data_IF_661651415208
#
_entry.id   IF_661651415208
#
_cell.length_a   1.000
_cell.length_b   1.000
_cell.length_c   1.000
_cell.angle_alpha   90.00
_cell.angle_beta   90.00
_cell.angle_gamma   90.00
#
_symmetry.space_group_name_H-M   'P 1'
#
loop_
_entity.id
_entity.type
_entity.pdbx_description
1 polymer ?
#
# COMPACT_ATOMS: atom_id res chain seq x y z
N UNK A 1 19.07 -11.29 10.19
CA UNK A 1 19.74 -10.30 9.81
C UNK A 1 20.14 -9.44 11.40
N UNK A 2 21.52 -9.08 11.18
CA UNK A 2 21.82 -8.47 12.39
C UNK A 2 21.52 -6.77 12.78
N UNK A 3 20.41 -6.84 13.03
CA UNK A 3 19.99 -5.53 13.66
C UNK A 3 21.62 -4.73 14.45
N UNK A 4 21.95 -3.25 13.62
CA UNK A 4 22.49 -2.22 14.58
C UNK A 4 22.46 -2.54 15.94
N UNK A 5 23.36 -2.98 16.86
CA UNK A 5 23.22 -2.35 18.23
C UNK A 5 22.68 -1.26 18.50
N UNK A 6 22.60 -0.06 18.33
CA UNK A 6 22.16 1.22 18.06
C UNK A 6 20.42 1.18 18.31
N UNK A 7 19.70 0.14 17.37
CA UNK A 7 18.72 0.34 16.68
C UNK A 7 18.16 -0.42 17.72
N UNK A 8 18.27 -1.55 18.16
CA UNK A 8 18.34 -2.69 19.03
C UNK A 8 17.84 -1.94 20.48
N UNK A 9 18.73 -1.28 21.18
CA UNK A 9 18.61 -0.13 21.97
C UNK A 9 17.48 0.63 21.93
N UNK A 10 17.25 1.18 21.26
CA UNK A 10 16.73 2.35 20.50
C UNK A 10 14.58 1.48 20.63
N UNK A 11 14.79 0.45 20.12
CA UNK A 11 13.55 -0.37 20.13
C UNK A 11 13.56 -0.65 21.38
N UNK A 12 14.29 -1.08 22.32
CA UNK A 12 14.12 -1.95 23.80
C UNK A 12 13.61 -0.29 25.09
N UNK A 13 14.35 0.40 24.12
CA UNK A 13 13.69 1.65 24.97
C UNK A 13 11.88 1.97 25.02
N UNK A 14 11.94 2.52 23.21
CA UNK A 14 10.41 2.00 23.25
C UNK A 14 9.20 1.34 23.74
N UNK A 15 9.60 0.29 23.45
CA UNK A 15 9.18 -1.21 24.53
C UNK A 15 8.71 -0.27 25.66
N UNK A 16 10.08 -0.45 26.34
CA UNK A 16 9.81 -0.26 28.49
C UNK A 16 8.90 1.32 27.88
N UNK A 17 9.11 2.21 27.75
CA UNK A 17 8.47 3.24 27.66
C UNK A 17 6.72 3.29 27.37
N UNK A 18 6.76 2.48 26.70
CA UNK A 18 5.29 1.68 26.13
C UNK A 18 4.35 0.53 27.10
N UNK A 19 5.71 -0.31 27.74
CA UNK A 19 5.21 -0.52 29.04
C UNK A 19 4.77 -0.01 30.13
N UNK A 20 5.82 0.94 30.37
CA UNK A 20 5.51 2.29 31.33
C UNK A 20 4.00 3.42 31.39
N UNK A 21 3.30 2.86 30.00
CA UNK A 21 2.30 3.27 30.25
C UNK A 21 2.05 4.65 29.09
N UNK A 22 2.95 4.98 28.84
CA UNK A 22 3.34 6.37 27.82
C UNK A 22 2.34 5.93 26.69
N UNK A 23 1.64 7.72 25.85
CA UNK A 23 1.52 7.24 24.95
C UNK A 23 2.58 7.69 23.47
N UNK A 24 1.82 6.93 22.25
CA UNK A 24 2.60 7.28 21.17
C UNK A 24 3.78 8.62 21.30
N UNK A 25 2.72 9.36 21.28
CA UNK A 25 3.04 10.84 21.07
C UNK A 25 3.93 11.06 22.21
N UNK A 26 4.28 10.98 23.53
CA UNK A 26 5.05 10.90 24.50
C UNK A 26 6.42 10.36 24.05
N UNK A 27 6.25 8.71 23.99
CA UNK A 27 7.35 8.31 23.22
C UNK A 27 8.10 8.71 22.23
N UNK A 28 7.06 9.22 21.11
CA UNK A 28 7.79 9.76 20.16
C UNK A 28 8.79 11.24 20.50
N UNK A 29 8.31 11.83 21.31
CA UNK A 29 8.92 13.29 22.09
C UNK A 29 10.39 13.12 22.76
N UNK A 30 10.61 11.59 23.06
CA UNK A 30 11.52 11.03 24.12
C UNK A 30 12.39 10.60 23.57
N UNK A 31 12.36 10.01 21.78
CA UNK A 31 13.31 9.22 21.00
C UNK A 31 13.40 9.88 19.80
N UNK A 32 13.15 10.71 19.59
CA UNK A 32 13.26 12.01 18.41
C UNK A 32 12.60 11.11 17.40
N UNK A 33 11.58 10.52 17.27
CA UNK A 33 10.59 10.12 16.02
C UNK A 33 9.26 10.82 16.06
N UNK A 34 8.81 10.17 14.53
CA UNK A 34 6.95 10.51 14.44
C UNK A 34 6.91 9.24 15.29
N UNK A 35 5.40 9.72 15.75
CA UNK A 35 4.48 8.79 16.47
C UNK A 35 3.86 7.67 15.55
N UNK A 36 3.92 7.68 14.27
CA UNK A 36 3.64 6.78 13.28
C UNK A 36 5.04 6.10 13.35
N UNK A 37 6.07 6.36 13.52
CA UNK A 37 7.44 5.27 13.37
C UNK A 37 7.68 4.73 14.74
N UNK A 38 7.16 5.22 15.60
CA UNK A 38 7.01 4.41 16.74
C UNK A 38 6.57 3.43 16.92
N UNK A 39 4.97 3.68 16.43
CA UNK A 39 3.76 2.65 15.98
C UNK A 39 4.39 1.51 15.40
N UNK A 40 5.15 1.74 14.24
CA UNK A 40 5.58 0.82 13.10
C UNK A 40 6.73 -0.34 14.01
N UNK A 41 7.58 1.01 14.40
CA UNK A 41 8.68 -0.11 15.53
C UNK A 41 7.86 -1.01 16.78
N UNK A 42 7.07 -0.69 17.01
CA UNK A 42 6.59 -1.70 18.00
C UNK A 42 5.70 -2.81 17.28
N UNK A 43 5.03 -2.35 16.32
CA UNK A 43 5.00 -3.38 15.38
C UNK A 43 5.49 -4.29 14.60
N UNK A 44 6.75 -3.91 14.43
CA UNK A 44 8.07 -4.87 14.24
C UNK A 44 8.22 -5.30 15.14
N UNK A 45 8.85 -5.09 16.18
CA UNK A 45 9.51 -5.74 17.29
C UNK A 45 8.09 -6.59 17.46
N UNK A 46 6.98 -6.68 17.42
CA UNK A 46 5.87 -7.34 18.45
C UNK A 46 5.59 -8.70 16.72
N UNK A 47 6.03 -8.37 15.66
CA UNK A 47 5.97 -9.29 14.71
C UNK A 47 7.08 -10.08 14.41
N UNK A 48 8.11 -9.67 14.94
CA UNK A 48 10.00 -10.12 15.24
C UNK A 48 9.64 -11.22 16.40
N UNK A 49 9.13 -11.28 17.28
CA UNK A 49 8.76 -12.34 18.12
C UNK A 49 7.58 -13.04 17.56
N UNK A 50 6.35 -12.72 17.54
CA UNK A 50 5.06 -13.59 17.05
C UNK A 50 5.24 -14.30 15.46
N UNK A 51 5.75 -13.71 14.44
CA UNK A 51 6.04 -14.43 13.19
C UNK A 51 6.75 -16.39 13.38
N UNK A 52 8.11 -15.68 14.10
CA UNK A 52 8.59 -17.25 13.95
C UNK A 52 7.92 -18.31 14.62
N UNK A 53 7.00 -17.82 15.70
CA UNK A 53 6.81 -18.78 16.52
C UNK A 53 4.96 -19.07 15.44
N UNK A 54 4.75 -17.78 14.80
CA UNK A 54 3.68 -18.62 13.57
C UNK A 54 3.45 -19.22 12.71
N UNK A 55 5.06 -18.94 12.29
CA UNK A 55 5.49 -19.57 11.10
C UNK A 55 5.63 -21.20 11.64
N UNK A 56 6.75 -21.67 12.71
CA UNK A 56 6.79 -23.36 13.22
C UNK A 56 5.45 -23.40 13.14
N UNK A 57 4.56 -22.82 13.94
CA UNK A 57 2.80 -23.64 14.05
C UNK A 57 2.32 -23.72 12.77
N UNK A 58 2.69 -22.98 11.77
CA UNK A 58 2.38 -23.31 10.33
C UNK A 58 2.97 -24.46 9.45
N UNK A 59 4.34 -24.35 9.79
CA UNK A 59 4.94 -25.63 9.60
C UNK A 59 4.71 -26.87 10.00
N UNK A 60 4.05 -27.22 11.58
CA UNK A 60 4.04 -28.35 11.90
C UNK A 60 2.51 -28.90 11.54
N UNK A 61 1.39 -27.39 11.73
CA UNK A 61 0.16 -28.15 11.24
C UNK A 61 0.49 -28.35 9.62
N UNK A 62 0.93 -27.95 8.70
CA UNK A 62 1.40 -28.78 7.41
C UNK A 62 1.52 -29.77 7.54
N UNK A 63 2.61 -30.27 8.20
CA UNK A 63 2.95 -31.78 8.48
C UNK A 63 1.79 -32.65 9.00
N UNK A 64 1.70 -32.17 10.06
CA UNK A 64 -0.16 -32.58 10.43
C UNK A 64 -1.08 -32.93 9.15
N UNK A 65 -1.18 -31.98 8.30
CA UNK A 65 -2.48 -32.21 7.29
C UNK A 65 -1.66 -32.83 6.23
N UNK A 66 -0.56 -32.75 5.71
CA UNK A 66 0.01 -34.14 5.06
C UNK A 66 -0.08 -35.95 5.73
N UNK A 67 0.43 -35.76 6.44
CA UNK A 67 0.41 -37.33 6.88
C UNK A 67 -1.21 -37.38 6.96
N UNK A 68 -2.07 -36.34 7.61
CA UNK A 68 -3.75 -37.09 7.44
C UNK A 68 -4.28 -37.35 6.12
N UNK A 69 -3.54 -36.63 5.14
CA UNK A 69 -3.93 -36.70 3.54
C UNK A 69 -3.47 -37.94 2.82
N UNK A 70 -1.70 -38.84 3.59
CA UNK A 70 -1.70 -39.75 3.26
C UNK A 70 -2.55 -40.59 3.84
N UNK A 71 -3.11 -40.67 5.10
CA UNK A 71 -3.93 -41.54 5.58
C UNK A 71 -5.07 -41.63 4.84
N UNK A 72 -5.66 -40.80 4.31
CA UNK A 72 -6.96 -40.78 3.75
C UNK A 72 -6.86 -41.25 1.92
N UNK A 73 -5.51 -40.81 1.28
CA UNK A 73 -4.96 -41.65 0.40
C UNK A 73 -4.94 -43.07 0.27
N UNK A 74 -4.54 -43.73 1.21
CA UNK A 74 -4.62 -45.40 1.43
C UNK A 74 -5.53 -45.95 1.83
N UNK A 75 -6.76 -45.13 2.68
CA UNK A 75 -8.31 -45.40 2.56
C UNK A 75 -8.65 -45.83 1.11
N UNK A 76 -8.63 -44.13 0.32
CA UNK A 76 -8.78 -43.94 -0.69
C UNK A 76 -8.36 -45.60 -1.61
N UNK A 77 -7.30 -45.46 -2.06
CA UNK A 77 -6.49 -46.91 -2.56
C UNK A 77 -7.10 -48.33 -2.10
N UNK A 78 -7.28 -48.36 -0.90
CA UNK A 78 -7.68 -49.37 -0.42
C UNK A 78 -9.31 -50.06 -0.84
N UNK A 79 -10.06 -48.90 -0.82
CA UNK A 79 -11.39 -48.78 -0.89
C UNK A 79 -12.13 -49.79 -2.05
N UNK A 80 -11.35 -50.10 -2.74
CA UNK A 80 -11.98 -50.59 -3.94
C UNK A 80 -13.10 -50.56 -5.02
N UNK A 81 -13.95 -51.20 -5.10
CA UNK A 81 -15.39 -50.53 -5.30
C UNK A 81 -16.27 -50.34 -4.36
N UNK A 82 -15.71 -50.32 -3.16
CA UNK A 82 -16.91 -49.46 -2.23
C UNK A 82 -17.33 -48.07 -2.52
N UNK A 83 -18.57 -47.70 -3.78
CA UNK A 83 -18.37 -45.95 -3.74
C UNK A 83 -18.90 -45.25 -2.55
N UNK A 84 -19.43 -45.59 -1.40
CA UNK A 84 -19.47 -44.91 -0.18
C UNK A 84 -18.48 -44.98 0.22
N UNK A 85 -17.08 -45.75 0.63
CA UNK A 85 -15.81 -45.41 1.19
C UNK A 85 -15.18 -44.43 1.08
N UNK A 86 -14.92 -44.55 -0.70
CA UNK A 86 -14.30 -43.54 -1.97
C UNK A 86 -15.13 -42.33 -1.38
N UNK A 87 -16.04 -42.06 -1.66
CA UNK A 87 -16.81 -40.68 -1.37
C UNK A 87 -16.57 -40.13 0.37
N UNK A 88 -16.93 -40.73 1.12
CA UNK A 88 -16.46 -40.21 2.08
C UNK A 88 -14.34 -40.35 2.28
N UNK A 89 -14.02 -40.62 1.82
CA UNK A 89 -12.18 -40.43 1.60
C UNK A 89 -12.21 -38.94 0.99
N UNK A 90 -12.73 -38.47 -0.28
CA UNK A 90 -12.72 -37.99 -1.54
C UNK A 90 -13.35 -36.36 -0.22
N UNK A 91 -14.73 -36.58 1.01
CA UNK A 91 -15.01 -35.26 1.36
C UNK A 91 -14.03 -35.32 2.38
N UNK A 92 -13.03 -36.11 2.92
CA UNK A 92 -12.07 -35.78 4.23
C UNK A 92 -10.97 -35.43 3.31
N UNK A 93 -10.60 -35.48 2.06
CA UNK A 93 -9.41 -34.54 1.20
C UNK A 93 -10.09 -33.05 1.09
N UNK A 94 -11.28 -32.98 1.14
CA UNK A 94 -11.91 -31.91 0.95
C UNK A 94 -11.91 -30.92 1.92
N UNK A 95 -11.64 -31.60 2.82
CA UNK A 95 -12.12 -30.55 4.34
C UNK A 95 -10.30 -30.40 4.77
N UNK A 96 -9.16 -31.33 4.30
CA UNK A 96 -8.12 -31.36 4.50
C UNK A 96 -7.76 -30.26 3.49
N UNK A 97 -8.35 -30.01 2.66
CA UNK A 97 -7.52 -29.36 1.27
C UNK A 97 -7.87 -27.59 1.71
N UNK A 98 -9.21 -27.46 2.09
CA UNK A 98 -9.91 -25.92 2.90
C UNK A 98 -9.05 -26.05 4.10
N UNK A 99 -9.02 -26.77 5.03
CA UNK A 99 -8.00 -26.31 6.07
C UNK A 99 -6.28 -25.90 5.81
N UNK A 100 -6.00 -26.34 4.43
CA UNK A 100 -4.42 -25.85 4.22
C UNK A 100 -4.81 -24.69 3.59
N UNK A 101 -5.75 -24.27 2.73
CA UNK A 101 -6.17 -22.98 2.37
C UNK A 101 -6.34 -22.11 3.36
N UNK A 102 -7.22 -22.06 3.82
CA UNK A 102 -7.16 -21.20 5.10
C UNK A 102 -5.68 -20.89 6.00
N UNK A 103 -5.15 -21.89 6.51
CA UNK A 103 -3.54 -21.62 6.99
C UNK A 103 -2.78 -21.06 6.12
N UNK A 104 -2.97 -21.36 5.01
CA UNK A 104 -1.97 -20.23 4.11
C UNK A 104 -2.76 -18.81 3.65
N UNK A 105 -4.01 -18.79 3.87
CA UNK A 105 -4.35 -17.31 3.29
C UNK A 105 -4.75 -17.16 1.81
N UNK A 106 -4.63 -18.65 1.04
CA UNK A 106 -5.03 -18.98 -0.12
C UNK A 106 -6.48 -18.56 -0.71
N UNK A 107 -7.40 -18.66 0.39
CA UNK A 107 -9.08 -18.13 0.38
C UNK A 107 -9.39 -16.75 1.03
N UNK A 108 -8.22 -15.79 0.96
CA UNK A 108 -8.57 -15.08 1.81
C UNK A 108 -9.17 -13.59 0.81
N UNK A 109 -10.09 -13.18 0.83
CA UNK A 109 -10.68 -12.35 0.03
C UNK A 109 -9.42 -11.11 -0.13
N UNK A 110 -9.28 -10.60 -1.13
CA UNK A 110 -8.89 -9.35 -1.27
C UNK A 110 -8.70 -8.00 -0.53
N UNK A 111 -7.67 -7.78 0.42
CA UNK A 111 -8.03 -6.34 1.32
C UNK A 111 -8.43 -5.31 0.42
N UNK A 112 -9.82 -5.20 0.74
CA UNK A 112 -10.52 -3.92 0.07
C UNK A 112 -9.99 -2.72 -0.16
N UNK A 113 -8.38 -2.78 0.50
CA UNK A 113 -7.56 -1.45 -0.27
C UNK A 113 -7.22 -1.53 -1.33
N UNK A 114 -6.62 -2.77 -1.85
CA UNK A 114 -6.21 -3.37 -2.98
C UNK A 114 -7.50 -3.27 -4.56
N UNK A 115 -8.41 -3.82 -3.71
CA UNK A 115 -9.52 -3.74 -4.65
C UNK A 115 -10.00 -2.26 -4.84
N UNK A 116 -10.38 -1.37 -4.09
CA UNK A 116 -10.57 0.16 -4.25
C UNK A 116 -8.99 1.13 -5.30
N UNK A 117 -8.00 0.35 -4.74
CA UNK A 117 -6.94 1.18 -5.42
C UNK A 117 -6.70 0.63 -6.97
N UNK A 118 -7.13 -0.21 -7.29
CA UNK A 118 -7.54 -1.35 -8.60
C UNK A 118 -8.56 -0.35 -9.17
N UNK A 119 -9.61 -0.32 -8.86
CA UNK A 119 -11.22 0.46 -9.05
C UNK A 119 -10.57 1.88 -9.03
N UNK A 120 -10.01 2.31 -8.21
CA UNK A 120 -9.29 4.02 -8.77
C UNK A 120 -8.64 4.12 -9.71
N UNK A 121 -7.46 3.23 -10.18
CA UNK A 121 -6.77 3.56 -11.41
C UNK A 121 -7.53 3.25 -12.33
N UNK A 122 -8.41 2.25 -12.40
CA UNK A 122 -9.07 1.96 -13.74
C UNK A 122 -10.21 3.26 -14.00
N UNK A 123 -10.90 3.92 -13.20
CA UNK A 123 -11.61 4.87 -13.37
C UNK A 123 -10.61 5.86 -13.76
N UNK A 124 -9.58 6.55 -13.22
CA UNK A 124 -8.82 7.34 -13.66
C UNK A 124 -8.34 7.33 -15.23
N UNK A 125 -7.73 6.34 -15.67
CA UNK A 125 -7.66 5.76 -17.07
C UNK A 125 -8.27 6.24 -17.81
N UNK A 126 -9.57 5.73 -17.87
CA UNK A 126 -10.95 5.86 -18.56
C UNK A 126 -11.05 7.50 -18.24
N UNK A 127 -10.92 8.48 -17.44
CA UNK A 127 -11.31 9.48 -17.50
C UNK A 127 -10.62 10.42 -17.97
N UNK A 128 -9.08 9.74 -17.82
CA UNK A 128 -7.73 10.04 -19.14
C UNK A 128 -8.10 10.41 -20.43
N UNK A 129 -8.76 9.32 -20.99
CA UNK A 129 -8.39 8.93 -22.19
C UNK A 129 -9.80 9.56 -22.75
N UNK A 130 -10.73 9.65 -21.64
CA UNK A 130 -11.99 10.69 -22.12
C UNK A 130 -11.67 11.89 -22.54
N UNK A 131 -11.01 12.58 -21.73
CA UNK A 131 -11.01 13.85 -21.82
C UNK A 131 -9.56 14.24 -23.03
N UNK A 132 -9.01 13.46 -23.21
CA UNK A 132 -7.93 13.89 -24.21
C UNK A 132 -8.61 13.51 -25.66
N UNK A 133 -9.39 12.18 -25.84
CA UNK A 133 -10.43 12.33 -26.41
C UNK A 133 -10.99 13.76 -27.05
N UNK A 134 -11.57 13.95 -26.07
CA UNK A 134 -12.63 15.36 -25.96
C UNK A 134 -11.97 16.50 -26.63
N UNK A 135 -10.48 16.90 -26.25
CA UNK A 135 -10.01 18.03 -26.40
C UNK A 135 -9.05 17.79 -27.50
N UNK A 136 -8.84 16.45 -27.76
CA UNK A 136 -8.13 16.34 -29.52
C UNK A 136 -9.17 16.78 -30.93
N UNK A 137 -10.65 16.54 -30.42
CA UNK A 137 -11.63 16.39 -31.01
C UNK A 137 -12.05 18.31 -31.11
N UNK A 138 -11.59 18.95 -30.49
CA UNK A 138 -12.00 20.69 -30.17
C UNK A 138 -11.06 20.84 -30.92
N UNK A 139 -9.67 20.63 -31.10
CA UNK A 139 -9.07 20.95 -31.79
C UNK A 139 -8.19 22.55 -30.93
N UNK A 140 -7.48 22.00 -29.76
CA UNK A 140 -7.51 23.43 -29.24
C UNK A 140 -5.82 23.85 -28.81
N UNK A 141 -5.57 24.94 -28.89
CA UNK A 141 -4.21 25.48 -28.90
C UNK A 141 -3.87 25.02 -27.52
N UNK A 142 -2.43 24.76 -27.15
CA UNK A 142 -1.68 24.08 -26.27
C UNK A 142 -2.22 24.89 -25.02
N UNK A 143 -2.77 26.35 -24.81
CA UNK A 143 -2.76 27.44 -24.04
C UNK A 143 -4.20 26.48 -23.26
N UNK A 144 -5.10 26.68 -24.37
CA UNK A 144 -6.36 26.19 -24.20
C UNK A 144 -7.18 24.96 -23.64
N UNK A 145 -6.03 24.18 -24.34
CA UNK A 145 -6.12 22.62 -23.86
C UNK A 145 -5.16 22.80 -22.15
N UNK A 146 -4.43 23.19 -22.12
CA UNK A 146 -4.10 23.49 -19.86
C UNK A 146 -4.99 24.25 -19.69
N UNK A 147 -5.53 24.91 -19.88
CA UNK A 147 -6.84 25.88 -19.32
C UNK A 147 -8.24 25.03 -18.71
N UNK A 148 -8.64 23.80 -20.09
CA UNK A 148 -9.54 23.13 -20.15
C UNK A 148 -9.04 22.11 -18.70
N UNK A 149 -7.78 21.14 -19.00
CA UNK A 149 -7.15 20.52 -18.19
C UNK A 149 -7.22 20.93 -16.84
N UNK A 150 -7.07 21.93 -16.65
CA UNK A 150 -7.23 22.80 -14.96
C UNK A 150 -8.14 22.87 -14.97
N UNK A 151 -9.37 23.32 -15.30
CA UNK A 151 -10.56 23.01 -15.16
C UNK A 151 -11.23 21.87 -14.83
N UNK A 152 -11.13 20.99 -15.55
CA UNK A 152 -11.14 19.59 -14.87
C UNK A 152 -10.57 18.94 -13.99
N UNK A 153 -9.63 19.44 -13.49
CA UNK A 153 -8.97 19.37 -12.45
C UNK A 153 -9.39 19.70 -10.78
N UNK A 154 -9.91 20.89 -10.86
CA UNK A 154 -10.20 21.37 -10.14
C UNK A 154 -11.55 21.18 -9.65
N UNK A 155 -12.31 20.76 -10.91
CA UNK A 155 -13.72 20.28 -10.82
C UNK A 155 -13.70 19.23 -10.01
N UNK A 156 -12.84 18.33 -10.14
CA UNK A 156 -12.95 16.57 -9.68
C UNK A 156 -12.25 17.00 -8.36
N UNK A 157 -11.23 17.24 -8.04
CA UNK A 157 -10.76 17.93 -6.12
C UNK A 157 -11.92 18.72 -5.51
N UNK A 158 -12.51 19.08 -6.52
CA UNK A 158 -14.00 19.94 -5.88
C UNK A 158 -13.65 21.27 -5.18
N UNK A 159 -12.92 22.19 -5.75
CA UNK A 159 -11.72 23.46 -5.67
C UNK A 159 -12.55 23.79 -6.95
N UNK A 160 -12.40 25.51 -6.87
CA UNK A 160 -12.86 26.43 -7.76
C UNK A 160 -12.40 26.52 -9.02
N UNK A 161 -13.68 26.45 -9.85
CA UNK A 161 -12.74 26.37 -11.40
C UNK A 161 -12.00 27.86 -12.40
N UNK A 162 -11.44 27.79 -12.10
CA UNK A 162 -10.11 28.43 -12.38
C UNK A 162 -10.58 29.66 -14.31
N UNK A 163 -11.25 30.66 -13.51
CA UNK A 163 -12.23 31.67 -14.99
C UNK A 163 -11.25 32.10 -15.89
N UNK A 164 -9.62 32.20 -15.50
CA UNK A 164 -8.75 32.33 -17.08
C UNK A 164 -7.54 31.62 -16.41
N UNK A 165 -6.62 31.96 -17.46
CA UNK A 165 -5.24 30.93 -17.64
C UNK A 165 -4.58 31.52 -16.37
N UNK A 166 -3.98 30.68 -15.51
CA UNK A 166 -2.98 31.65 -14.62
C UNK A 166 -1.74 31.02 -15.61
N UNK A 167 -1.49 31.74 -16.59
CA UNK A 167 -0.30 31.05 -17.06
C UNK A 167 0.68 32.49 -15.83
N UNK A 168 1.08 32.20 -14.70
CA UNK A 168 1.99 32.66 -13.79
C UNK A 168 3.29 32.31 -15.29
N UNK A 169 3.60 33.19 -15.36
CA UNK A 169 4.82 33.77 -16.35
C UNK A 169 5.45 33.85 -15.46
N UNK A 170 6.30 32.84 -14.56
CA UNK A 170 6.98 32.64 -13.73
C UNK A 170 8.66 33.09 -14.16
N UNK A 171 8.99 33.63 -15.27
CA UNK A 171 9.84 33.54 -16.01
C UNK A 171 10.39 35.38 -16.70
N UNK A 172 9.00 35.69 -16.70
CA UNK A 172 9.50 37.13 -17.33
C UNK A 172 9.56 38.47 -16.32
N UNK A 173 9.18 38.34 -14.95
CA UNK A 173 8.95 39.45 -14.37
C UNK A 173 10.27 39.89 -13.40
N UNK A 174 10.95 38.35 -13.30
CA UNK A 174 12.44 38.17 -12.61
C UNK A 174 13.63 39.09 -13.46
N UNK A 175 13.41 38.88 -14.76
CA UNK A 175 14.58 39.34 -15.42
C UNK A 175 14.42 41.03 -16.33
N UNK A 176 12.65 41.10 -16.13
CA UNK A 176 12.64 42.76 -16.34
C UNK A 176 13.35 43.59 -15.09
N UNK A 177 12.96 42.89 -13.69
CA UNK A 177 13.71 43.52 -12.73
C UNK A 177 15.23 44.01 -12.43
N UNK A 178 15.41 42.60 -12.69
CA UNK A 178 16.89 42.31 -12.84
C UNK A 178 18.16 43.24 -14.08
N UNK A 179 17.13 43.38 -15.15
CA UNK A 179 18.03 44.24 -16.48
C UNK A 179 17.48 45.14 -15.93
N UNK A 180 16.63 45.89 -15.61
CA UNK A 180 16.18 47.36 -14.99
C UNK A 180 17.46 47.91 -13.96
N UNK A 181 17.47 47.09 -13.20
CA UNK A 181 18.53 47.07 -12.27
C UNK A 181 19.81 47.19 -12.50
N UNK A 182 20.33 46.64 -13.64
CA UNK A 182 21.69 46.25 -14.11
C UNK A 182 21.98 48.04 -15.35
N UNK A 183 20.97 47.98 -15.76
CA UNK A 183 20.92 49.10 -16.35
C UNK A 183 21.43 50.46 -15.63
N UNK A 184 20.66 50.81 -14.70
CA UNK A 184 20.47 51.76 -13.50
C UNK A 184 22.02 51.51 -12.61
N UNK A 185 23.12 50.45 -12.49
CA UNK A 185 24.20 50.56 -11.92
C UNK A 185 25.44 51.04 -12.93
N UNK A 186 24.90 50.50 -14.14
CA UNK A 186 25.92 51.28 -15.66
C UNK A 186 26.26 52.60 -15.98
N UNK A 187 24.60 52.96 -15.88
CA UNK A 187 24.73 54.57 -16.15
C UNK A 187 25.03 55.49 -15.06
N UNK A 188 25.68 55.29 -13.77
CA UNK A 188 26.03 56.03 -13.11
C UNK A 188 27.62 56.47 -12.91
N UNK A 189 28.72 56.40 -13.55
CA UNK A 189 30.05 56.43 -14.01
C UNK A 189 29.98 57.27 -14.94
#
# INVERSE_FOLDING_TARGET
MKTDPTEAARTEKILRLRVAGLSLRAIAGQVDMSHEGVAGRIRAALAELVVPVAEEYRQLETVRLDDLSREVYRVLASAGDNGELRLRAVDRLLRIGESRRKLWGLDAPEPLAVTLERRNGLEVDVVVDALTAALDVLDLGEEQAAVAVAAATARLSGEEVPRRPVVESVVERDLEDELDAFLREQGDG
#
